data_IF_265473390480
#
_entry.id   IF_265473390480
#
_cell.length_a   1.000
_cell.length_b   1.000
_cell.length_c   1.000
_cell.angle_alpha   90.00
_cell.angle_beta   90.00
_cell.angle_gamma   90.00
#
_symmetry.space_group_name_H-M   'P 1'
#
loop_
_entity.id
_entity.type
_entity.pdbx_description
1 polymer ?
#
# COMPACT_ATOMS: atom_id res chain seq x y z
N UNK A 1 -44.65 -51.95 26.94
CA UNK A 1 -43.51 -51.24 25.65
C UNK A 1 -42.66 -50.22 26.37
N UNK A 2 -41.18 -49.98 26.40
CA UNK A 2 -40.64 -49.49 26.59
C UNK A 2 -39.07 -49.84 25.92
N UNK A 3 -38.14 -49.14 25.27
CA UNK A 3 -37.71 -49.50 24.01
C UNK A 3 -36.72 -48.56 24.54
N UNK A 4 -35.57 -49.20 25.42
CA UNK A 4 -34.40 -47.88 25.90
C UNK A 4 -33.11 -48.48 25.11
N UNK A 5 -32.71 -47.85 24.01
CA UNK A 5 -31.69 -48.11 23.14
C UNK A 5 -30.94 -47.02 23.67
N UNK A 6 -29.91 -47.46 24.44
CA UNK A 6 -28.34 -46.79 24.67
C UNK A 6 -27.78 -46.95 23.86
N UNK A 7 -27.76 -44.83 23.06
CA UNK A 7 -26.80 -45.41 21.53
C UNK A 7 -25.46 -45.62 22.17
N UNK A 8 -24.78 -46.62 21.64
CA UNK A 8 -23.10 -47.09 22.21
C UNK A 8 -22.30 -46.23 20.99
N UNK A 9 -21.47 -45.48 22.08
CA UNK A 9 -20.63 -44.49 21.19
C UNK A 9 -19.93 -45.00 20.17
N UNK A 10 -19.64 -44.70 19.01
CA UNK A 10 -18.96 -45.70 17.71
C UNK A 10 -17.24 -45.71 18.35
N UNK A 11 -16.60 -47.01 18.23
CA UNK A 11 -15.80 -48.06 18.41
C UNK A 11 -14.43 -46.77 18.15
N UNK A 12 -14.57 -45.65 17.15
CA UNK A 12 -13.63 -44.73 17.05
C UNK A 12 -13.28 -43.93 18.22
N UNK A 13 -14.77 -43.55 18.56
CA UNK A 13 -14.28 -42.79 20.10
C UNK A 13 -13.79 -43.22 21.64
N UNK A 14 -13.61 -44.25 21.22
CA UNK A 14 -12.43 -44.90 22.46
C UNK A 14 -11.29 -44.42 22.04
N UNK A 15 -10.89 -44.80 20.87
CA UNK A 15 -9.35 -44.98 19.88
C UNK A 15 -8.96 -43.41 20.34
N UNK A 16 -9.38 -42.55 20.62
CA UNK A 16 -8.95 -41.28 20.58
C UNK A 16 -8.84 -40.60 21.99
N UNK A 17 -9.61 -41.26 22.99
CA UNK A 17 -9.34 -41.12 24.21
C UNK A 17 -8.18 -41.50 24.63
N UNK A 18 -6.90 -42.66 24.18
CA UNK A 18 -5.86 -43.12 24.48
C UNK A 18 -5.03 -41.45 23.57
N UNK A 19 -3.81 -40.95 24.21
CA UNK A 19 -2.87 -40.50 23.79
C UNK A 19 -2.49 -41.26 22.50
N UNK A 20 -2.39 -40.89 21.26
CA UNK A 20 -1.18 -41.20 20.79
C UNK A 20 0.18 -41.69 20.67
N UNK A 21 0.73 -40.91 21.69
CA UNK A 21 1.98 -40.64 21.72
C UNK A 21 2.80 -41.34 23.55
N UNK A 22 3.19 -42.65 23.14
CA UNK A 22 4.13 -43.46 24.31
C UNK A 22 4.61 -43.00 25.18
N UNK A 23 5.27 -41.30 25.33
CA UNK A 23 5.37 -40.43 26.72
C UNK A 23 4.60 -39.41 25.88
N UNK A 24 4.43 -38.31 27.29
CA UNK A 24 4.52 -37.12 27.47
C UNK A 24 4.71 -36.20 26.82
N UNK A 25 4.31 -35.69 25.52
CA UNK A 25 5.39 -34.15 25.09
C UNK A 25 5.72 -33.40 25.85
N UNK A 26 5.29 -32.96 26.73
CA UNK A 26 6.01 -32.57 27.75
C UNK A 26 6.53 -33.11 28.94
N UNK A 27 7.65 -33.23 29.11
CA UNK A 27 8.35 -33.41 30.25
C UNK A 27 8.29 -32.21 31.55
N UNK A 28 8.07 -32.92 32.85
CA UNK A 28 7.99 -31.59 33.75
C UNK A 28 8.76 -30.76 33.91
N UNK A 29 10.55 -31.21 33.94
CA UNK A 29 11.07 -29.72 33.14
C UNK A 29 11.26 -29.03 32.14
N UNK A 30 10.33 -29.78 31.04
CA UNK A 30 9.71 -28.55 30.19
C UNK A 30 8.86 -27.57 30.54
N UNK A 31 7.73 -28.11 31.21
CA UNK A 31 7.07 -27.36 31.64
C UNK A 31 7.59 -26.24 32.87
N UNK A 32 8.30 -26.79 33.52
CA UNK A 32 9.29 -26.21 34.26
C UNK A 32 9.84 -24.72 33.96
N UNK A 33 10.68 -25.05 32.62
CA UNK A 33 11.37 -24.35 31.67
C UNK A 33 11.11 -22.92 31.14
N UNK A 34 9.36 -23.00 30.72
CA UNK A 34 8.31 -22.57 30.21
C UNK A 34 7.91 -21.69 30.85
N UNK A 35 7.03 -22.05 32.14
CA UNK A 35 7.01 -21.31 33.39
C UNK A 35 7.48 -20.17 33.85
N UNK A 36 9.18 -20.64 34.00
CA UNK A 36 9.97 -19.99 34.57
C UNK A 36 10.28 -18.93 33.66
N UNK A 37 10.83 -19.00 31.99
CA UNK A 37 10.26 -18.20 30.89
C UNK A 37 9.49 -16.90 31.14
N UNK A 38 8.43 -17.70 31.14
CA UNK A 38 7.02 -16.87 31.15
C UNK A 38 6.83 -15.58 32.37
N UNK A 39 7.70 -16.02 33.74
CA UNK A 39 7.79 -15.41 34.60
C UNK A 39 8.91 -14.34 34.88
N UNK A 40 10.11 -14.78 34.37
CA UNK A 40 10.97 -14.06 34.32
C UNK A 40 10.94 -13.21 33.17
N UNK A 41 10.25 -13.04 32.01
CA UNK A 41 9.91 -11.82 31.00
C UNK A 41 9.79 -10.17 32.28
N UNK A 42 9.19 -10.60 33.14
CA UNK A 42 8.20 -9.93 33.36
C UNK A 42 9.41 -9.31 34.95
N UNK A 43 10.59 -8.88 34.38
CA UNK A 43 10.98 -7.48 35.20
C UNK A 43 11.15 -5.95 34.78
N UNK A 44 10.26 -5.46 35.96
CA UNK A 44 10.12 -4.08 35.16
C UNK A 44 11.67 -3.17 35.20
N UNK A 45 11.85 -2.75 33.85
CA UNK A 45 13.18 -2.21 33.81
C UNK A 45 13.04 -0.69 34.28
N UNK A 46 13.52 -0.46 35.54
CA UNK A 46 13.84 0.68 36.41
C UNK A 46 14.06 2.21 35.54
N UNK A 47 14.08 1.98 33.93
CA UNK A 47 14.83 3.12 33.52
C UNK A 47 13.44 4.30 32.78
N UNK A 48 11.90 3.89 33.36
CA UNK A 48 11.04 5.37 33.35
C UNK A 48 11.40 6.31 34.39
N UNK A 49 12.48 6.57 35.01
CA UNK A 49 12.49 7.59 36.61
C UNK A 49 13.48 8.76 35.69
N UNK A 50 14.39 8.33 34.74
CA UNK A 50 15.30 9.81 34.22
C UNK A 50 15.23 9.84 33.16
N UNK A 51 14.49 9.67 32.20
CA UNK A 51 14.12 10.07 31.26
C UNK A 51 12.91 11.77 31.39
N UNK A 52 11.91 12.07 32.52
CA UNK A 52 11.24 13.05 33.05
C UNK A 52 12.15 14.12 33.72
N UNK A 53 13.33 14.38 33.71
CA UNK A 53 13.99 14.95 34.42
C UNK A 53 15.16 16.02 33.12
N UNK A 54 14.85 15.44 32.26
CA UNK A 54 15.61 15.71 30.99
C UNK A 54 14.57 17.04 29.88
N UNK A 55 13.39 17.19 30.36
CA UNK A 55 12.51 17.72 29.26
C UNK A 55 11.94 19.15 30.18
N UNK A 56 12.52 19.14 31.51
CA UNK A 56 12.37 20.36 32.11
C UNK A 56 13.72 21.61 32.06
N UNK A 57 14.49 21.21 31.60
CA UNK A 57 15.41 21.98 31.18
C UNK A 57 15.67 22.78 29.68
N UNK A 58 14.99 21.97 28.69
CA UNK A 58 14.80 22.96 27.33
C UNK A 58 14.08 23.74 26.90
N UNK A 59 12.96 23.89 27.99
CA UNK A 59 11.09 24.91 27.81
C UNK A 59 11.68 26.21 28.81
N UNK A 60 12.78 26.09 29.09
CA UNK A 60 13.57 27.46 29.65
C UNK A 60 13.98 28.66 28.96
N UNK A 61 14.67 27.98 27.82
CA UNK A 61 15.08 29.21 26.67
C UNK A 61 14.93 29.44 25.52
N UNK A 62 13.28 28.60 25.47
CA UNK A 62 12.62 29.79 24.04
C UNK A 62 11.28 30.57 24.40
N UNK A 63 11.15 30.73 25.65
CA UNK A 63 10.19 32.13 25.86
C UNK A 63 10.85 32.83 26.42
N UNK A 64 12.63 32.98 26.33
CA UNK A 64 13.06 34.24 26.85
C UNK A 64 13.72 35.11 25.54
N UNK A 65 13.14 34.79 24.29
CA UNK A 65 13.75 34.95 23.11
C UNK A 65 12.72 35.65 22.52
N UNK A 66 11.38 35.51 22.95
CA UNK A 66 10.28 36.42 22.43
C UNK A 66 9.72 37.48 23.30
N UNK A 67 10.42 37.94 24.69
CA UNK A 67 9.83 38.61 25.38
C UNK A 67 10.84 39.90 25.55
N UNK A 68 11.91 39.80 24.34
CA UNK A 68 12.72 40.64 24.16
C UNK A 68 12.75 41.96 23.49
N UNK A 69 12.12 41.79 22.65
CA UNK A 69 11.09 42.80 21.30
C UNK A 69 9.91 43.35 21.35
N UNK A 70 9.69 44.06 22.78
CA UNK A 70 8.58 44.67 23.53
C UNK A 70 8.79 45.76 23.98
N UNK A 71 10.07 46.12 23.92
CA UNK A 71 10.28 47.74 24.63
C UNK A 71 11.52 48.23 23.76
N UNK A 72 11.12 48.88 22.94
CA UNK A 72 12.12 49.91 22.44
C UNK A 72 10.58 50.81 21.70
N UNK A 73 10.54 52.01 22.06
CA UNK A 73 9.85 52.84 21.79
C UNK A 73 9.14 53.55 20.66
N UNK A 74 7.39 53.37 20.50
CA UNK A 74 6.91 54.00 19.18
C UNK A 74 7.20 54.84 18.60
N UNK A 75 8.65 55.28 17.63
CA UNK A 75 8.79 56.64 17.29
C UNK A 75 9.74 56.59 15.82
N UNK A 76 9.31 56.76 14.57
CA UNK A 76 10.07 56.84 13.49
C UNK A 76 9.04 56.11 12.34
N UNK A 77 7.57 56.13 12.38
CA UNK A 77 7.19 56.32 10.75
C UNK A 77 7.70 57.31 9.94
N UNK A 78 8.32 57.36 8.96
CA UNK A 78 8.70 58.12 8.21
C UNK A 78 8.99 57.42 6.42
N UNK A 79 8.35 57.24 5.60
CA UNK A 79 8.50 56.98 4.75
C UNK A 79 9.44 56.08 4.27
N UNK A 80 9.17 54.93 3.25
CA UNK A 80 10.26 54.17 2.07
C UNK A 80 9.06 53.68 1.25
N UNK A 81 8.53 54.10 0.03
CA UNK A 81 7.90 52.83 -1.18
C UNK A 81 8.66 51.56 -0.97
N UNK A 82 8.50 50.64 -0.61
CA UNK A 82 9.09 49.50 -1.01
C UNK A 82 7.55 48.73 -1.42
N UNK A 83 7.47 48.76 -2.83
CA UNK A 83 6.89 47.70 -3.61
C UNK A 83 6.62 46.20 -2.96
N UNK A 84 5.92 45.55 -2.53
CA UNK A 84 5.67 44.22 -2.13
C UNK A 84 6.31 43.48 -2.78
N UNK A 85 7.60 42.67 -2.62
CA UNK A 85 8.13 42.26 -3.46
C UNK A 85 7.13 40.51 -3.86
N UNK A 86 6.05 40.44 -5.05
CA UNK A 86 5.42 39.75 -4.99
C UNK A 86 6.20 38.26 -5.18
N UNK A 87 6.06 37.26 -4.14
CA UNK A 87 6.45 35.60 -4.70
C UNK A 87 6.09 35.44 -5.51
N UNK A 88 7.12 35.02 -6.87
CA UNK A 88 6.72 34.47 -8.01
C UNK A 88 5.19 33.43 -7.79
N UNK A 89 4.63 33.63 -8.18
CA UNK A 89 3.33 32.40 -7.80
C UNK A 89 4.14 31.42 -8.40
N UNK A 90 4.06 29.58 -7.88
CA UNK A 90 4.20 28.49 -8.17
C UNK A 90 3.64 28.74 -9.21
N UNK A 91 4.54 28.12 -11.22
CA UNK A 91 3.82 27.35 -11.84
C UNK A 91 2.76 26.87 -11.89
N UNK A 92 1.32 27.21 -12.11
CA UNK A 92 0.27 26.56 -12.13
C UNK A 92 0.37 25.39 -12.80
N UNK A 93 0.23 24.38 -12.16
CA UNK A 93 0.34 23.12 -13.29
C UNK A 93 -1.03 22.97 -14.03
N UNK A 94 -0.68 22.68 -14.97
CA UNK A 94 -1.40 22.04 -16.05
C UNK A 94 -1.99 20.61 -15.77
N UNK A 95 -3.46 20.41 -15.47
CA UNK A 95 -3.78 19.09 -15.46
C UNK A 95 -4.98 18.98 -16.52
N UNK A 96 -4.53 19.26 -17.59
CA UNK A 96 -5.69 18.88 -18.81
C UNK A 96 -5.07 17.79 -19.21
N UNK A 97 -5.87 16.80 -19.54
CA UNK A 97 -5.79 15.54 -19.58
C UNK A 97 -4.77 15.33 -21.13
N UNK A 98 -4.45 14.89 -20.85
CA UNK A 98 -3.49 14.96 -22.63
C UNK A 98 -2.30 13.10 -22.76
N UNK A 99 -2.40 12.46 -23.08
CA UNK A 99 -1.42 11.17 -23.17
C UNK A 99 -0.16 11.46 -24.15
N UNK A 100 0.28 12.64 -24.61
CA UNK A 100 0.78 13.14 -25.93
C UNK A 100 2.33 14.38 -25.05
N UNK A 101 2.75 14.65 -25.34
CA UNK A 101 3.70 15.45 -24.57
C UNK A 101 4.63 15.81 -25.93
N UNK A 102 4.48 17.23 -26.29
CA UNK A 102 5.03 17.95 -27.83
C UNK A 102 6.40 18.65 -26.85
N UNK A 103 6.80 18.97 -27.98
CA UNK A 103 8.11 19.92 -28.07
C UNK A 103 7.54 21.69 -28.32
N UNK A 104 8.05 22.37 -28.19
CA UNK A 104 7.69 23.43 -28.72
C UNK A 104 7.27 24.13 -30.16
N UNK A 105 7.97 23.55 -31.37
CA UNK A 105 8.06 23.09 -32.64
C UNK A 105 6.90 22.30 -32.66
N UNK A 106 5.67 21.61 -31.81
CA UNK A 106 4.52 20.33 -32.14
C UNK A 106 4.92 19.10 -32.40
N UNK A 107 6.10 18.68 -31.84
CA UNK A 107 6.72 17.28 -32.53
C UNK A 107 6.52 16.61 -31.80
N UNK A 108 6.12 15.11 -30.95
CA UNK A 108 5.74 14.17 -30.23
C UNK A 108 7.01 13.98 -29.61
N UNK A 109 7.11 13.80 -28.40
CA UNK A 109 8.34 13.55 -27.88
C UNK A 109 8.04 12.03 -27.13
N UNK A 110 7.33 12.51 -26.48
CA UNK A 110 6.62 10.72 -25.38
C UNK A 110 5.25 10.34 -25.78
N UNK A 111 4.58 9.62 -25.85
CA UNK A 111 3.12 8.76 -25.91
C UNK A 111 2.92 7.83 -25.01
N UNK A 112 1.68 7.82 -24.13
CA UNK A 112 1.92 6.78 -22.84
C UNK A 112 0.34 6.07 -23.74
N UNK A 113 0.25 4.82 -23.40
CA UNK A 113 -0.49 3.97 -23.78
C UNK A 113 -1.16 3.37 -22.40
N UNK A 114 -1.98 3.69 -21.69
CA UNK A 114 -2.20 2.63 -20.67
C UNK A 114 -3.37 1.47 -21.12
N UNK A 115 -3.32 0.35 -20.69
CA UNK A 115 -4.13 -0.92 -21.10
C UNK A 115 -5.51 -0.59 -20.65
N UNK A 116 -6.55 -1.52 -21.79
CA UNK A 116 -7.64 -1.69 -21.07
C UNK A 116 -8.54 -0.18 -20.49
N UNK A 117 -9.08 -0.17 -19.75
CA UNK A 117 -9.60 0.96 -19.39
C UNK A 117 -9.07 1.45 -18.17
N UNK A 118 -8.28 0.83 -16.94
CA UNK A 118 -7.06 1.45 -16.18
C UNK A 118 -7.86 1.90 -15.20
N UNK A 119 -9.13 1.04 -14.22
CA UNK A 119 -9.81 1.90 -13.50
C UNK A 119 -8.77 1.99 -12.30
N UNK A 120 -9.18 2.97 -11.26
CA UNK A 120 -8.65 2.70 -10.24
C UNK A 120 -8.67 1.35 -8.96
N UNK A 121 -7.57 1.17 -8.23
CA UNK A 121 -7.67 -0.05 -7.50
C UNK A 121 -7.47 -1.35 -8.28
N UNK A 122 -6.84 -1.11 -9.76
CA UNK A 122 -7.03 -2.07 -10.54
C UNK A 122 -5.58 -2.28 -11.59
N UNK A 123 -4.48 -2.96 -11.43
CA UNK A 123 -3.69 -2.83 -12.77
C UNK A 123 -4.08 -3.56 -14.09
N UNK A 124 -3.81 -2.48 -14.88
CA UNK A 124 -3.69 -2.74 -16.27
C UNK A 124 -2.62 -2.70 -17.33
N UNK A 125 -1.46 -2.56 -16.71
CA UNK A 125 -0.07 -1.85 -17.34
C UNK A 125 -0.15 -1.10 -18.17
N UNK A 126 0.76 -0.75 -18.90
CA UNK A 126 0.84 0.08 -19.91
C UNK A 126 2.52 0.57 -20.53
N UNK A 127 1.98 0.90 -21.78
CA UNK A 127 3.41 1.42 -23.01
C UNK A 127 3.93 2.70 -22.81
N UNK A 128 5.24 3.71 -22.49
CA UNK A 128 5.65 4.24 -22.27
C UNK A 128 6.22 4.11 -24.12
N UNK A 129 6.02 5.04 -24.97
CA UNK A 129 7.05 5.28 -25.94
C UNK A 129 7.31 7.05 -25.83
N UNK A 130 8.39 6.65 -26.00
CA UNK A 130 9.51 7.74 -26.22
C UNK A 130 10.09 7.94 -27.29
N UNK A 131 9.98 9.10 -29.08
CA UNK A 131 10.16 9.43 -29.67
C UNK A 131 11.58 9.51 -29.89
N UNK A 132 12.46 8.57 -29.27
CA UNK A 132 14.04 8.71 -29.78
C UNK A 132 14.79 7.52 -29.56
N UNK A 133 14.96 7.47 -30.40
CA UNK A 133 15.76 6.08 -30.58
C UNK A 133 16.47 5.51 -29.07
N UNK A 134 17.09 4.14 -28.83
CA UNK A 134 17.68 3.50 -27.63
C UNK A 134 18.74 3.50 -27.57
N UNK A 135 19.57 4.00 -28.96
CA UNK A 135 20.95 4.15 -28.81
C UNK A 135 21.65 5.61 -27.92
N UNK A 136 21.09 6.55 -27.94
CA UNK A 136 20.87 8.01 -27.53
C UNK A 136 20.24 7.52 -25.85
N UNK A 137 19.52 6.83 -25.35
CA UNK A 137 19.25 6.68 -24.00
C UNK A 137 19.79 5.69 -23.14
N UNK A 138 19.94 4.46 -24.23
CA UNK A 138 21.10 3.72 -23.76
C UNK A 138 21.80 3.60 -22.34
N UNK A 139 21.76 3.26 -21.37
CA UNK A 139 22.33 3.25 -20.10
C UNK A 139 22.04 3.63 -19.12
N UNK A 140 21.18 4.93 -19.45
CA UNK A 140 20.53 6.25 -19.02
C UNK A 140 19.45 5.48 -17.70
N UNK A 141 19.04 6.06 -17.07
CA UNK A 141 17.49 5.45 -16.03
C UNK A 141 16.78 6.29 -16.55
N UNK A 142 15.31 5.68 -16.56
CA UNK A 142 14.28 6.11 -16.52
C UNK A 142 13.96 5.95 -15.67
N UNK A 143 13.01 6.72 -14.57
CA UNK A 143 11.66 7.33 -13.70
C UNK A 143 10.92 7.68 -13.79
N UNK A 144 9.70 7.35 -13.74
CA UNK A 144 8.65 7.72 -13.55
C UNK A 144 7.18 7.89 -11.90
N UNK A 145 7.53 9.53 -12.07
CA UNK A 145 6.48 9.64 -10.76
C UNK A 145 5.15 9.77 -11.67
N UNK A 146 4.18 9.35 -10.30
CA UNK A 146 2.67 9.69 -10.69
C UNK A 146 2.13 11.08 -9.51
N UNK A 147 1.44 12.21 -9.69
CA UNK A 147 0.85 12.66 -8.55
C UNK A 147 -0.73 13.09 -8.96
N UNK A 148 -1.40 12.61 -7.87
CA UNK A 148 -2.72 12.90 -7.66
C UNK A 148 -2.93 14.26 -7.63
N UNK A 149 -3.85 14.75 -8.23
CA UNK A 149 -4.32 16.07 -7.90
C UNK A 149 -4.89 16.21 -6.74
N UNK A 150 -6.32 15.70 -6.26
CA UNK A 150 -6.62 16.47 -4.89
C UNK A 150 -6.08 16.05 -3.60
N UNK A 151 -5.41 14.76 -3.53
CA UNK A 151 -4.67 14.70 -2.83
C UNK A 151 -3.20 14.77 -2.36
N UNK A 152 -2.83 15.05 -3.59
CA UNK A 152 -1.24 15.19 -3.69
C UNK A 152 -0.27 13.72 -3.39
N UNK A 153 -1.09 13.21 -3.25
CA UNK A 153 -0.44 11.89 -3.61
C UNK A 153 0.20 11.14 -4.29
N UNK A 154 1.49 11.14 -4.44
CA UNK A 154 2.62 10.80 -4.93
C UNK A 154 2.88 9.16 -5.16
N UNK A 155 3.51 8.63 -6.44
CA UNK A 155 3.74 7.37 -6.30
C UNK A 155 5.05 7.24 -7.18
N UNK A 156 5.34 6.06 -6.97
CA UNK A 156 6.79 5.91 -7.75
C UNK A 156 6.22 4.69 -8.95
N UNK A 157 5.58 4.95 -9.99
CA UNK A 157 5.31 4.52 -11.29
C UNK A 157 5.80 3.56 -12.06
N UNK A 158 7.22 4.27 -11.98
CA UNK A 158 8.23 3.15 -12.45
C UNK A 158 9.64 3.43 -11.54
N UNK A 159 9.68 2.88 -10.66
CA UNK A 159 11.41 3.24 -10.39
C UNK A 159 12.66 3.23 -11.36
N UNK A 160 13.79 4.08 -10.89
CA UNK A 160 14.87 3.81 -11.60
C UNK A 160 15.01 2.68 -12.22
N UNK A 161 14.81 2.59 -13.73
CA UNK A 161 15.33 1.60 -14.80
C UNK A 161 15.87 1.50 -15.42
N UNK A 162 17.08 0.62 -16.08
CA UNK A 162 18.02 1.51 -17.17
C UNK A 162 17.50 1.11 -18.25
N UNK A 163 17.05 1.95 -19.38
CA UNK A 163 16.99 1.77 -20.42
C UNK A 163 18.41 0.74 -21.38
N UNK A 164 17.76 -0.19 -21.59
CA UNK A 164 18.41 -1.25 -22.48
C UNK A 164 18.13 -1.25 -23.75
N UNK A 165 19.11 -2.51 -24.94
CA UNK A 165 18.60 -2.43 -26.46
C UNK A 165 17.19 -2.95 -26.44
N UNK A 166 16.83 -4.01 -25.36
CA UNK A 166 15.99 -4.79 -25.46
C UNK A 166 14.32 -3.95 -25.63
N UNK A 167 14.42 -2.22 -25.12
CA UNK A 167 13.37 -1.38 -25.54
C UNK A 167 13.63 -0.47 -26.84
N UNK A 168 14.62 -1.32 -27.56
CA UNK A 168 14.28 -0.89 -28.79
C UNK A 168 13.35 -1.05 -29.88
N UNK A 169 12.78 0.06 -30.49
CA UNK A 169 11.98 -0.20 -31.57
C UNK A 169 12.39 0.56 -32.97
N UNK A 170 11.80 0.47 -34.09
CA UNK A 170 12.87 0.97 -35.11
C UNK A 170 13.09 2.48 -35.13
N UNK A 171 12.35 3.45 -34.38
CA UNK A 171 12.73 4.72 -34.34
C UNK A 171 12.52 5.63 -32.98
N UNK A 172 12.42 4.70 -31.53
CA UNK A 172 11.84 4.98 -30.68
C UNK A 172 11.95 3.74 -29.88
N UNK A 173 11.80 4.26 -28.29
CA UNK A 173 12.11 4.06 -27.18
C UNK A 173 10.77 3.10 -26.36
N UNK A 174 10.53 1.78 -26.45
CA UNK A 174 9.53 1.68 -25.25
C UNK A 174 9.62 1.16 -23.91
N UNK A 175 8.96 1.79 -22.82
CA UNK A 175 9.15 1.32 -21.66
C UNK A 175 7.64 0.56 -21.31
N UNK A 176 7.70 -0.56 -20.14
CA UNK A 176 6.73 -0.72 -19.88
C UNK A 176 6.52 -0.51 -18.09
N UNK A 177 5.66 -0.28 -17.92
CA UNK A 177 4.97 -0.13 -16.46
C UNK A 177 3.64 -0.85 -16.20
N UNK A 178 3.47 -1.35 -14.72
CA UNK A 178 2.02 -1.59 -14.08
C UNK A 178 1.04 -0.78 -14.62
N UNK A 179 0.95 0.46 -14.53
CA UNK A 179 -0.02 1.84 -14.60
C UNK A 179 -1.06 1.06 -13.36
N UNK A 180 -0.65 1.10 -12.16
CA UNK A 180 -1.63 0.61 -11.07
C UNK A 180 -1.85 2.26 -9.93
N UNK A 181 -3.00 2.31 -10.06
CA UNK A 181 -3.03 3.24 -8.83
C UNK A 181 -4.31 3.79 -8.14
N UNK A 182 -3.90 3.67 -6.95
CA UNK A 182 -5.38 3.39 -6.09
C UNK A 182 -6.16 4.01 -5.77
N UNK A 183 -6.67 5.70 -6.72
CA UNK A 183 -7.76 6.63 -6.75
C UNK A 183 -8.06 7.00 -8.06
N UNK A 184 -8.77 6.76 -7.95
CA UNK A 184 -9.85 7.55 -9.59
C UNK A 184 -9.21 8.80 -9.28
N UNK A 185 -9.80 9.89 -10.66
CA UNK A 185 -9.11 11.19 -10.90
C UNK A 185 -8.14 11.54 -11.55
N UNK A 186 -7.82 12.77 -11.57
CA UNK A 186 -6.61 13.54 -12.37
C UNK A 186 -5.28 13.35 -11.89
N UNK A 187 -4.26 12.08 -12.59
CA UNK A 187 -2.75 12.21 -12.04
C UNK A 187 -1.72 12.54 -13.46
N UNK A 188 -0.56 13.62 -12.81
CA UNK A 188 -0.05 13.71 -13.37
C UNK A 188 1.33 12.73 -13.40
N UNK A 189 1.40 12.39 -14.77
CA UNK A 189 3.09 11.53 -14.42
C UNK A 189 4.39 12.32 -14.98
N UNK A 190 4.96 12.50 -14.26
CA UNK A 190 7.06 13.11 -14.74
C UNK A 190 7.22 11.96 -15.24
N UNK A 191 7.94 12.10 -16.07
CA UNK A 191 8.72 11.20 -17.00
C UNK A 191 10.68 11.90 -16.92
N UNK A 192 11.51 10.99 -16.56
CA UNK A 192 12.10 11.83 -16.07
C UNK A 192 13.50 10.61 -16.84
N UNK A 193 14.58 10.98 -17.58
CA UNK A 193 15.91 10.59 -17.97
C UNK A 193 17.02 10.65 -17.17
N UNK A 194 18.07 10.00 -16.75
CA UNK A 194 18.66 10.35 -15.66
C UNK A 194 18.07 11.10 -14.63
N UNK A 195 18.88 12.77 -14.36
CA UNK A 195 17.87 13.82 -13.24
C UNK A 195 16.82 14.69 -14.73
N UNK A 196 16.96 14.30 -15.54
CA UNK A 196 16.32 15.61 -16.73
C UNK A 196 14.97 15.19 -16.36
N UNK A 197 13.81 15.87 -16.56
CA UNK A 197 12.37 15.88 -16.94
C UNK A 197 12.72 15.60 -18.54
N UNK A 198 12.07 14.59 -19.20
CA UNK A 198 11.99 14.40 -20.40
C UNK A 198 10.53 14.87 -20.79
N UNK A 199 9.29 15.03 -20.01
CA UNK A 199 8.02 15.15 -20.29
C UNK A 199 6.85 14.93 -19.24
N UNK A 200 5.99 15.03 -19.61
CA UNK A 200 4.97 15.01 -18.63
C UNK A 200 3.40 14.81 -19.12
N UNK A 201 2.83 13.50 -18.79
CA UNK A 201 1.19 13.40 -19.33
C UNK A 201 -0.03 13.31 -18.00
N UNK A 202 -1.01 13.82 -18.47
CA UNK A 202 -1.86 13.51 -17.19
C UNK A 202 -3.30 12.94 -17.71
N UNK A 203 -3.55 11.37 -16.96
CA UNK A 203 -4.96 10.58 -17.13
C UNK A 203 -5.82 11.17 -16.10
N UNK A 204 -7.39 11.03 -16.57
CA UNK A 204 -8.00 11.59 -15.84
C UNK A 204 -8.53 9.76 -15.50
N UNK A 205 -8.35 9.10 -13.99
CA UNK A 205 -8.18 7.60 -14.05
C UNK A 205 -9.70 7.11 -13.80
N UNK A 206 -10.36 6.59 -14.44
CA UNK A 206 -11.71 6.10 -14.56
C UNK A 206 -12.08 5.22 -12.20
N UNK A 207 -13.23 5.32 -11.82
CA UNK A 207 -13.23 4.64 -10.30
C UNK A 207 -13.82 3.50 -11.36
N UNK A 208 -13.50 2.21 -10.12
CA UNK A 208 -13.72 0.77 -10.47
C UNK A 208 -15.58 0.59 -9.75
N UNK A 209 -16.35 -0.68 -10.63
CA UNK A 209 -17.35 -0.96 -9.54
C UNK A 209 -16.97 -0.75 -8.03
N UNK A 210 -18.00 -0.17 -6.91
CA UNK A 210 -17.86 -0.37 -5.67
C UNK A 210 -18.95 -1.65 -5.56
N UNK A 211 -19.38 -2.50 -6.31
CA UNK A 211 -19.86 -3.58 -5.54
C UNK A 211 -19.04 -5.25 -4.73
N UNK A 212 -19.90 -5.08 -3.81
CA UNK A 212 -18.75 -6.34 -3.11
C UNK A 212 -17.99 -7.47 -4.57
N UNK A 213 -16.75 -7.66 -3.85
CA UNK A 213 -15.76 -8.46 -4.97
C UNK A 213 -16.53 -9.88 -5.03
N UNK A 214 -16.57 -10.86 -5.77
CA UNK A 214 -17.38 -11.83 -5.98
C UNK A 214 -16.52 -12.80 -4.81
N UNK A 215 -17.39 -13.76 -4.71
CA UNK A 215 -17.19 -15.22 -3.79
C UNK A 215 -16.56 -16.54 -4.90
N UNK A 216 -15.39 -16.75 -4.72
CA UNK A 216 -14.76 -18.18 -5.66
C UNK A 216 -14.67 -19.21 -4.54
N UNK A 217 -14.39 -20.71 -5.33
CA UNK A 217 -13.50 -21.50 -4.40
C UNK A 217 -12.17 -21.21 -4.51
N UNK A 218 -11.75 -21.91 -3.61
CA UNK A 218 -9.71 -22.10 -3.82
C UNK A 218 -9.51 -23.42 -2.90
N UNK A 219 -9.40 -24.68 -2.83
CA UNK A 219 -9.84 -25.86 -2.73
C UNK A 219 -10.77 -26.23 -1.75
N UNK A 220 -10.90 -25.92 -0.48
CA UNK A 220 -12.45 -26.33 0.32
C UNK A 220 -12.54 -25.30 1.02
N UNK A 221 -12.60 -23.97 0.25
CA UNK A 221 -12.65 -22.61 0.88
C UNK A 221 -13.50 -21.90 -0.03
N UNK A 222 -13.92 -21.07 0.33
CA UNK A 222 -15.05 -19.99 -0.24
C UNK A 222 -14.41 -18.57 -0.09
N UNK A 223 -13.99 -18.16 -0.98
CA UNK A 223 -12.76 -16.73 -0.54
C UNK A 223 -13.32 -15.50 -1.42
N UNK A 224 -13.73 -14.10 -0.67
CA UNK A 224 -13.93 -13.18 -1.07
C UNK A 224 -12.65 -12.47 -2.05
N UNK A 225 -12.96 -11.82 -3.45
CA UNK A 225 -11.56 -11.55 -4.27
C UNK A 225 -11.58 -11.48 -5.09
N UNK A 226 -10.47 -11.57 -6.37
CA UNK A 226 -10.74 -11.30 -7.70
C UNK A 226 -9.85 -12.96 -8.33
N UNK A 227 -10.77 -13.99 -8.71
CA UNK A 227 -10.08 -15.17 -9.10
C UNK A 227 -8.55 -14.81 -9.76
N UNK A 228 -7.97 -16.12 -9.40
CA UNK A 228 -6.28 -16.10 -9.96
C UNK A 228 -5.65 -15.30 -9.62
N UNK A 229 -5.88 -13.91 -8.80
CA UNK A 229 -4.87 -13.35 -8.48
C UNK A 229 -5.39 -12.55 -6.90
N UNK A 230 -6.18 -12.60 -6.09
CA UNK A 230 -6.04 -12.01 -5.54
C UNK A 230 -7.39 -12.62 -3.88
N UNK A 231 -7.22 -12.63 -2.95
CA UNK A 231 -8.55 -12.91 -1.88
C UNK A 231 -8.55 -13.59 -0.86
N UNK A 232 -9.17 -13.67 0.04
CA UNK A 232 -9.27 -14.14 1.49
C UNK A 232 -10.54 -14.31 2.00
N UNK A 233 -10.36 -15.25 3.39
CA UNK A 233 -11.36 -16.31 3.58
C UNK A 233 -11.66 -15.12 4.67
N UNK A 234 -12.89 -14.85 5.29
CA UNK A 234 -13.21 -14.42 6.41
C UNK A 234 -14.68 -14.63 7.04
N UNK A 235 -14.80 -14.14 8.43
CA UNK A 235 -16.29 -14.31 9.05
C UNK A 235 -17.01 -12.85 8.79
N UNK A 236 -16.77 -11.54 8.13
CA UNK A 236 -17.38 -10.59 7.40
C UNK A 236 -17.02 -9.61 8.15
N UNK A 237 -16.88 -8.54 7.88
CA UNK A 237 -16.35 -6.91 8.56
C UNK A 237 -18.09 -6.35 9.19
N UNK A 238 -17.23 -6.38 10.55
CA UNK A 238 -17.99 -5.24 11.89
C UNK A 238 -17.31 -3.82 11.86
N UNK A 239 -18.09 -2.71 11.97
CA UNK A 239 -17.09 -1.79 11.59
C UNK A 239 -16.27 -1.40 13.52
N UNK A 240 -15.55 -1.22 13.54
CA UNK A 240 -14.24 -0.88 14.94
C UNK A 240 -14.10 -2.20 15.28
N UNK A 241 -14.53 -3.44 15.10
CA UNK A 241 -13.85 -4.62 15.50
C UNK A 241 -12.41 -5.60 14.45
N UNK A 242 -12.00 -5.65 15.48
CA UNK A 242 -10.64 -6.50 14.36
C UNK A 242 -11.03 -8.09 14.50
N UNK A 243 -10.97 -8.52 13.40
CA UNK A 243 -10.91 -9.74 13.22
C UNK A 243 -9.75 -10.48 12.49
N UNK A 244 -9.81 -11.83 12.28
CA UNK A 244 -8.65 -12.70 11.68
C UNK A 244 -9.13 -12.79 9.90
N UNK A 245 -8.11 -12.69 9.08
CA UNK A 245 -8.41 -12.86 7.64
C UNK A 245 -7.94 -13.45 7.32
N UNK A 246 -7.81 -14.25 6.37
CA UNK A 246 -6.63 -15.00 5.98
C UNK A 246 -6.72 -14.97 3.95
N UNK A 247 -5.66 -13.94 3.70
CA UNK A 247 -4.72 -13.34 2.32
C UNK A 247 -4.29 -15.25 1.58
N UNK A 248 -5.20 -14.91 0.30
CA UNK A 248 -4.46 -15.89 -0.93
C UNK A 248 -4.03 -15.27 -1.63
N UNK A 249 -2.56 -15.13 -2.70
CA UNK A 249 -2.28 -14.79 -3.34
C UNK A 249 -1.62 -15.45 -4.35
N UNK A 250 -2.34 -15.60 -5.97
CA UNK A 250 -1.66 -16.38 -6.95
C UNK A 250 -0.95 -15.64 -8.28
N UNK A 251 -0.01 -16.02 -8.32
CA UNK A 251 0.98 -15.14 -9.11
C UNK A 251 2.24 -15.84 -9.30
N UNK A 252 3.44 -15.51 -10.22
CA UNK A 252 4.72 -15.79 -9.46
C UNK A 252 5.56 -15.44 -8.65
N UNK A 253 6.20 -16.55 -8.32
CA UNK A 253 7.31 -16.57 -7.15
C UNK A 253 7.59 -14.81 -6.86
N UNK A 254 8.26 -14.58 -7.92
CA UNK A 254 8.88 -13.25 -8.08
C UNK A 254 8.10 -11.94 -7.51
N UNK A 255 7.15 -12.36 -7.96
CA UNK A 255 5.90 -11.24 -7.51
C UNK A 255 5.15 -11.12 -5.83
N UNK A 256 5.57 -12.47 -5.34
CA UNK A 256 4.60 -12.90 -4.41
C UNK A 256 5.94 -13.18 -3.23
N UNK A 257 6.80 -12.33 -2.98
CA UNK A 257 8.41 -12.12 -2.10
C UNK A 257 8.40 -10.48 -2.07
N UNK A 258 7.83 -10.32 -1.20
CA UNK A 258 8.21 -8.50 -0.27
C UNK A 258 7.62 -8.15 0.57
N UNK A 259 7.75 -7.21 0.92
CA UNK A 259 7.10 -6.33 2.05
C UNK A 259 5.56 -6.12 1.76
N UNK A 260 4.13 -6.85 2.29
CA UNK A 260 3.15 -6.97 2.16
C UNK A 260 2.27 -5.39 2.80
N UNK A 261 1.71 -4.50 1.90
CA UNK A 261 0.72 -3.74 2.54
C UNK A 261 -0.79 -3.45 2.54
N UNK A 262 -1.42 -3.71 2.95
CA UNK A 262 -2.66 -3.60 3.13
C UNK A 262 -3.11 -2.55 3.51
N UNK A 263 -4.19 -1.72 2.29
CA UNK A 263 -4.57 -0.11 2.79
C UNK A 263 -5.91 -0.53 2.58
N UNK A 264 -6.85 0.63 3.06
CA UNK A 264 -7.69 0.49 2.61
C UNK A 264 -8.48 2.11 2.44
N UNK A 265 -9.10 2.25 1.56
CA UNK A 265 -10.04 3.25 0.87
C UNK A 265 -11.75 3.39 1.10
N UNK A 266 -12.43 4.02 1.33
CA UNK A 266 -13.79 4.27 1.78
C UNK A 266 -14.44 4.63 0.34
N UNK A 267 -15.91 4.36 -0.09
CA UNK A 267 -16.70 4.63 -1.38
C UNK A 267 -16.32 6.06 -1.09
N UNK A 268 -16.27 7.04 -1.83
CA UNK A 268 -16.65 8.19 -1.68
C UNK A 268 -15.58 9.21 -1.01
N UNK A 269 -14.45 8.80 -0.93
CA UNK A 269 -13.41 9.51 -0.03
C UNK A 269 -12.46 8.90 -0.84
N UNK A 270 -11.33 9.64 -0.65
CA UNK A 270 -9.38 9.86 -0.84
C UNK A 270 -8.83 9.57 0.06
N UNK A 271 -9.54 9.10 1.55
CA UNK A 271 -8.58 9.01 3.16
C UNK A 271 -8.09 7.73 2.47
N UNK A 272 -7.03 7.69 2.15
CA UNK A 272 -6.17 6.08 2.42
C UNK A 272 -5.93 5.66 3.75
N UNK A 273 -6.18 4.79 4.75
CA UNK A 273 -5.78 4.19 5.98
C UNK A 273 -5.01 2.84 5.85
N UNK A 274 -4.51 2.90 6.37
CA UNK A 274 -2.80 2.01 6.77
C UNK A 274 -3.55 0.57 7.46
N UNK A 275 -3.87 -0.35 7.15
CA UNK A 275 -4.78 -1.83 7.37
C UNK A 275 -3.95 -2.83 8.30
N UNK A 276 -2.97 -3.18 7.36
CA UNK A 276 -1.91 -4.14 7.34
C UNK A 276 -0.78 -4.25 6.93
N UNK A 277 0.18 -4.82 7.23
CA UNK A 277 2.24 -4.66 6.75
C UNK A 277 2.16 -5.97 7.20
N UNK A 278 2.81 -6.71 6.49
CA UNK A 278 3.66 -7.80 6.97
C UNK A 278 4.50 -8.56 5.78
N UNK A 279 5.22 -9.17 6.21
CA UNK A 279 6.41 -10.04 5.02
C UNK A 279 5.39 -10.89 4.44
N UNK A 280 5.50 -11.01 2.87
CA UNK A 280 4.66 -12.06 1.92
C UNK A 280 6.20 -12.63 1.53
N UNK A 281 5.94 -13.81 1.69
CA UNK A 281 6.39 -15.29 0.51
C UNK A 281 5.93 -16.16 0.17
N UNK A 282 6.35 -17.02 -1.20
CA UNK A 282 5.72 -17.93 -1.59
C UNK A 282 5.63 -18.72 -0.88
N UNK A 283 4.70 -19.27 -0.96
CA UNK A 283 4.09 -20.76 0.30
C UNK A 283 2.75 -20.94 -0.05
N UNK A 284 3.20 -22.22 -0.93
CA UNK A 284 1.43 -22.89 -1.63
C UNK A 284 0.34 -22.94 -0.16
N UNK A 285 -0.73 -22.60 -0.38
CA UNK A 285 -2.01 -22.85 0.44
C UNK A 285 -3.29 -22.65 -0.31
N UNK A 286 -4.18 -23.47 0.02
CA UNK A 286 -5.38 -24.24 -0.26
C UNK A 286 -5.50 -23.39 -1.57
N UNK A 287 -4.63 -23.98 -2.33
CA UNK A 287 -4.89 -23.77 -3.86
C UNK A 287 -3.51 -22.46 -4.50
N UNK A 288 -3.61 -21.28 -3.37
CA UNK A 288 -2.44 -20.16 -3.75
C UNK A 288 -1.42 -20.37 -3.83
N UNK A 289 -0.56 -19.77 -4.73
CA UNK A 289 0.79 -19.55 -4.49
C UNK A 289 1.46 -19.05 -3.50
N UNK A 290 0.79 -17.98 -2.39
CA UNK A 290 1.52 -17.25 -1.02
C UNK A 290 -0.25 -17.27 -0.64
N UNK A 291 0.63 -17.45 0.86
CA UNK A 291 -1.11 -16.68 1.70
C UNK A 291 -0.16 -16.65 3.56
N UNK A 292 -0.99 -15.76 3.78
CA UNK A 292 -0.59 -15.23 5.18
C UNK A 292 -2.15 -14.82 5.66
N UNK A 293 -1.94 -15.23 7.53
CA UNK A 293 -2.99 -14.52 8.47
C UNK A 293 -3.22 -12.75 8.29
N UNK A 294 -3.63 -12.19 8.52
CA UNK A 294 -4.06 -10.99 9.39
C UNK A 294 -4.89 -10.46 10.26
N UNK A 295 -4.87 -9.42 10.86
CA UNK A 295 -5.42 -8.85 12.02
C UNK A 295 -6.11 -7.61 11.38
N UNK A 296 -7.21 -7.31 10.87
CA UNK A 296 -7.36 -6.16 10.50
C UNK A 296 -8.95 -5.78 11.23
N UNK A 297 -9.29 -3.97 10.72
CA UNK A 297 -10.33 -3.69 11.27
C UNK A 297 -10.22 -2.47 10.91
N UNK A 298 -11.64 -1.98 10.37
CA UNK A 298 -12.26 -0.60 9.44
C UNK A 298 -12.66 0.39 10.21
N UNK A 299 -12.67 1.00 10.45
CA UNK A 299 -13.27 2.09 11.18
C UNK A 299 -14.57 2.51 11.46
N UNK A 300 -15.78 2.77 9.86
CA UNK A 300 -16.71 2.83 9.91
C UNK A 300 -17.50 1.08 9.02
N UNK A 301 -18.66 1.54 8.70
CA UNK A 301 -19.87 0.75 8.23
C UNK A 301 -19.77 1.64 6.84
N UNK A 302 -20.12 0.61 5.71
CA UNK A 302 -19.93 0.90 4.26
C UNK A 302 -19.07 0.47 3.31
N UNK A 303 -18.80 0.61 2.35
CA UNK A 303 -18.08 0.10 0.87
C UNK A 303 -16.57 0.44 1.56
N UNK A 304 -16.21 -0.79 1.39
CA UNK A 304 -14.69 -0.28 1.06
C UNK A 304 -13.43 -0.95 0.17
N UNK A 305 -12.78 -0.52 -0.63
CA UNK A 305 -12.10 -0.95 -1.30
C UNK A 305 -10.39 -1.27 -0.24
N UNK A 306 -10.27 -2.73 -0.18
CA UNK A 306 -9.39 -2.94 0.57
C UNK A 306 -7.87 -3.32 -0.75
N UNK A 307 -6.69 -2.80 -0.58
CA UNK A 307 -5.91 -2.79 -1.52
C UNK A 307 -4.63 -3.59 -0.98
N UNK A 308 -3.81 -4.28 -1.88
CA UNK A 308 -2.89 -5.01 -1.50
C UNK A 308 -1.81 -4.98 -2.29
N UNK A 309 -0.83 -4.36 -1.77
CA UNK A 309 0.45 -3.79 -2.44
C UNK A 309 1.85 -4.57 -1.84
N UNK A 310 2.64 -4.94 -3.04
CA UNK A 310 3.61 -6.18 -2.63
C UNK A 310 4.80 -4.95 -3.01
N UNK A 311 5.85 -4.40 -2.29
CA UNK A 311 7.08 -3.92 -2.40
C UNK A 311 6.65 -2.71 -3.28
N UNK A 312 5.73 -2.10 -2.67
CA UNK A 312 4.98 -0.62 -2.78
C UNK A 312 3.95 -1.01 -3.93
N UNK A 313 4.00 -1.67 -5.15
CA UNK A 313 3.50 -1.80 -6.24
C UNK A 313 2.24 -2.60 -5.66
N UNK A 314 1.02 -1.94 -6.77
CA UNK A 314 -0.53 -2.33 -6.03
C UNK A 314 -1.05 -3.57 -6.87
N UNK A 315 -0.86 -4.59 -6.43
CA UNK A 315 -1.02 -6.18 -6.97
C UNK A 315 -2.45 -6.69 -7.04
N UNK A 316 -3.73 -5.88 -6.27
CA UNK A 316 -4.77 -5.94 -6.62
C UNK A 316 -5.82 -5.02 -5.45
N UNK A 317 -6.56 -5.50 -5.72
CA UNK A 317 -8.03 -5.00 -4.71
C UNK A 317 -9.03 -5.82 -4.63
N UNK A 318 -9.73 -5.48 -3.08
CA UNK A 318 -11.24 -6.04 -3.44
C UNK A 318 -11.85 -5.15 -2.49
N UNK A 319 -13.27 -5.17 -2.82
CA UNK A 319 -14.32 -4.12 -2.21
C UNK A 319 -15.06 -5.15 -1.26
N UNK A 320 -15.50 -4.67 -0.36
CA UNK A 320 -16.44 -5.22 0.69
C UNK A 320 -17.10 -4.42 1.47
N UNK A 321 -17.76 -4.91 2.08
CA UNK A 321 -19.09 -4.41 2.71
C UNK A 321 -19.00 -4.65 4.06
N UNK A 322 -18.21 -3.47 5.41
CA UNK A 322 -18.55 -3.25 6.48
C UNK A 322 -20.21 -2.67 7.07
N UNK A 323 -20.52 -3.58 8.30
CA UNK A 323 -21.45 -3.34 8.90
C UNK A 323 -21.40 -2.31 10.11
#
# INVERSE_FOLDING_TARGET
>A
MNNNQKEMEPHWVQELKSSPFKKPPFTKEMMTTVLERSTNNRKPSGKKYKRLFRVVAAGACTIAILGMIWIISPSLIKNNNSTPMVKPAAPTVDWTPHSQYNTAEGVTKLHVFPGGDYPAGSPSGSWWNLYVPVETLEGQNIRITATHKETGMQIEELPPTKITPEMAYDNFTRVSSTFSLPLSGLWKFDVYIGEEKFGDVVFDVPDSSWEPSPVFTSGNFEMTGVENRLGFIHPGFQAGQSNKYMWHFWGRDEELNGELKITAVKQNSFEIIDVFESKLSPGKLNGADAALPSSMSLPSSGLWRLMASIDGQLYGSVIVEVK
#
